data_IF_172223942886
#
_entry.id   IF_172223942886
#
_cell.length_a   1.000
_cell.length_b   1.000
_cell.length_c   1.000
_cell.angle_alpha   90.00
_cell.angle_beta   90.00
_cell.angle_gamma   90.00
#
_symmetry.space_group_name_H-M   'P 1'
#
loop_
_entity.id
_entity.type
_entity.pdbx_description
1 polymer ?
#
# COMPACT_ATOMS: atom_id res chain seq x y z
N UNK A 1 -10.00 0.82 -11.17
CA UNK A 1 -9.60 2.31 -10.64
C UNK A 1 -9.89 1.81 -9.01
N UNK A 2 -8.87 2.66 -8.48
CA UNK A 2 -8.82 2.10 -7.41
C UNK A 2 -8.72 3.51 -6.40
N UNK A 3 -9.11 3.63 -5.40
CA UNK A 3 -9.14 4.86 -4.67
C UNK A 3 -7.86 5.01 -3.78
N UNK A 4 -7.31 6.79 -3.86
CA UNK A 4 -5.98 6.48 -3.22
C UNK A 4 -5.78 8.00 -2.38
N UNK A 5 -5.11 7.44 -1.47
CA UNK A 5 -4.73 9.05 -0.82
C UNK A 5 -2.73 9.17 -0.73
N UNK A 6 -2.97 9.98 -0.65
CA UNK A 6 -1.12 10.64 -0.73
C UNK A 6 -0.68 11.51 0.60
N UNK A 7 -0.11 11.06 1.53
CA UNK A 7 0.45 11.44 2.70
C UNK A 7 1.74 12.02 2.78
N UNK A 8 2.36 13.22 2.30
CA UNK A 8 3.54 13.57 2.05
C UNK A 8 3.53 15.01 2.67
N UNK A 9 4.65 15.47 3.27
CA UNK A 9 4.97 17.09 4.21
C UNK A 9 4.80 17.91 2.71
N UNK A 10 5.47 17.66 1.49
CA UNK A 10 5.84 18.18 0.54
C UNK A 10 4.41 18.51 -0.71
N UNK A 11 3.80 19.54 -0.35
CA UNK A 11 2.55 19.52 -1.45
C UNK A 11 3.44 19.90 -2.77
N UNK A 12 4.27 19.70 -3.64
CA UNK A 12 4.64 19.72 -4.56
C UNK A 12 4.41 18.28 -5.08
N UNK A 13 5.26 17.79 -4.47
CA UNK A 13 5.73 15.99 -4.49
C UNK A 13 3.93 15.26 -4.52
N UNK A 14 2.93 16.15 -3.39
CA UNK A 14 1.03 15.77 -3.40
C UNK A 14 1.06 15.79 -5.16
N UNK A 15 1.07 16.98 -5.46
CA UNK A 15 0.59 17.09 -6.81
C UNK A 15 1.10 16.72 -7.79
N UNK A 16 2.63 16.12 -7.82
CA UNK A 16 2.85 15.54 -8.78
C UNK A 16 2.57 13.89 -8.62
N UNK A 17 2.52 13.23 -7.40
CA UNK A 17 1.66 12.00 -7.41
C UNK A 17 0.58 11.95 -7.92
N UNK A 18 -0.49 13.11 -7.51
CA UNK A 18 -1.48 12.98 -7.95
C UNK A 18 -1.70 12.87 -9.62
N UNK A 19 -1.00 13.84 -10.23
CA UNK A 19 -1.23 13.60 -11.67
C UNK A 19 -0.65 12.51 -11.80
N UNK A 20 0.30 11.70 -11.78
CA UNK A 20 0.68 10.18 -12.31
C UNK A 20 -0.36 9.36 -11.88
N UNK A 21 -0.79 9.26 -10.40
CA UNK A 21 -1.97 8.42 -10.53
C UNK A 21 -3.49 8.81 -11.16
N UNK A 22 -3.64 9.84 -11.42
CA UNK A 22 -4.71 10.26 -11.98
C UNK A 22 -4.70 10.05 -13.50
N UNK A 23 -3.74 9.48 -14.25
CA UNK A 23 -3.15 9.51 -15.40
C UNK A 23 -3.15 8.34 -15.44
N UNK A 24 -2.77 7.10 -14.46
CA UNK A 24 -3.67 5.89 -14.30
C UNK A 24 -4.51 5.52 -14.00
N UNK A 25 -5.21 6.21 -14.25
CA UNK A 25 -6.47 5.68 -14.16
C UNK A 25 -7.37 5.24 -12.82
N UNK A 26 -6.33 6.00 -11.72
CA UNK A 26 -6.71 5.27 -10.08
C UNK A 26 -7.38 7.11 -9.72
N UNK A 27 -7.88 6.86 -8.77
CA UNK A 27 -8.90 8.55 -8.20
C UNK A 27 -8.42 8.35 -6.48
N UNK A 28 -7.90 9.71 -6.73
CA UNK A 28 -7.24 10.44 -5.87
C UNK A 28 -8.08 10.80 -4.54
N UNK A 29 -8.78 10.61 -4.05
CA UNK A 29 -10.09 10.93 -3.35
C UNK A 29 -9.12 12.18 -1.64
N UNK A 30 -8.02 12.10 -1.72
CA UNK A 30 -7.28 13.10 -0.52
C UNK A 30 -6.11 12.56 -0.97
N UNK A 31 -4.96 14.12 -0.03
CA UNK A 31 -4.16 14.64 0.03
C UNK A 31 -3.77 15.22 1.53
N UNK A 32 -2.79 15.39 2.24
CA UNK A 32 -2.40 15.70 3.22
C UNK A 32 -0.74 15.85 3.62
N UNK A 33 -0.65 16.53 4.39
CA UNK A 33 0.87 16.16 5.03
C UNK A 33 0.70 15.38 6.40
N UNK A 34 1.71 14.24 6.94
CA UNK A 34 1.83 13.58 7.79
C UNK A 34 1.38 13.92 9.27
N UNK A 35 0.69 14.79 9.67
CA UNK A 35 0.53 15.07 11.10
C UNK A 35 -0.39 14.03 11.57
N UNK A 36 -0.39 13.55 12.74
CA UNK A 36 -1.20 12.18 13.65
C UNK A 36 -2.77 12.86 13.01
N UNK A 37 -3.23 14.34 13.12
CA UNK A 37 -4.80 14.65 12.88
C UNK A 37 -5.13 14.50 11.05
N UNK A 38 -4.09 14.87 10.78
CA UNK A 38 -4.12 14.10 8.92
C UNK A 38 -4.64 12.93 8.56
N UNK A 39 -4.09 11.93 9.06
CA UNK A 39 -3.51 10.54 9.00
C UNK A 39 -4.82 10.72 9.15
N UNK A 40 -5.68 10.89 10.92
CA UNK A 40 -6.88 10.56 10.98
C UNK A 40 -7.87 10.73 10.18
N UNK A 41 -8.19 11.83 9.32
CA UNK A 41 -8.87 12.67 8.15
C UNK A 41 -8.52 11.54 7.04
N UNK A 42 -7.89 11.30 6.79
CA UNK A 42 -7.17 9.96 5.32
C UNK A 42 -7.82 8.82 5.83
N UNK A 43 -7.65 8.12 7.05
CA UNK A 43 -8.36 6.70 7.24
C UNK A 43 -9.63 6.95 6.75
N UNK A 44 -10.45 8.01 7.22
CA UNK A 44 -11.70 8.06 7.10
C UNK A 44 -11.86 8.04 5.80
N UNK A 45 -11.64 8.51 4.91
CA UNK A 45 -12.23 8.35 3.82
C UNK A 45 -11.75 6.78 2.73
N UNK A 46 -11.43 5.89 3.63
CA UNK A 46 -11.60 4.28 3.43
C UNK A 46 -10.21 4.14 1.98
N UNK A 47 -9.03 4.34 1.94
CA UNK A 47 -9.00 4.22 0.72
C UNK A 47 -8.28 2.52 0.21
N UNK A 48 -8.17 2.83 -0.85
CA UNK A 48 -7.37 1.45 -1.21
C UNK A 48 -6.41 0.89 -1.59
N UNK A 49 -5.61 2.72 -1.67
CA UNK A 49 -4.11 2.17 -1.75
C UNK A 49 -4.00 3.37 -0.63
N UNK A 50 -2.88 3.71 0.02
CA UNK A 50 -2.55 4.52 0.75
C UNK A 50 -0.70 4.97 -0.15
N UNK A 51 -0.51 5.92 -0.02
CA UNK A 51 0.92 6.59 -0.88
C UNK A 51 1.50 7.40 0.28
N UNK A 52 2.87 7.06 1.04
CA UNK A 52 3.23 7.83 2.24
C UNK A 52 4.61 7.96 1.69
N UNK A 53 5.47 9.05 2.10
CA UNK A 53 6.54 10.01 2.36
C UNK A 53 6.50 10.30 4.00
N UNK A 54 7.33 9.27 4.81
CA UNK A 54 7.34 9.24 6.23
C UNK A 54 8.61 10.22 6.62
N UNK A 55 9.27 10.48 5.62
CA UNK A 55 10.77 11.84 5.79
C UNK A 55 11.51 10.90 6.37
N UNK A 56 12.03 10.62 7.55
CA UNK A 56 13.13 9.95 8.04
C UNK A 56 12.70 8.70 7.87
N UNK A 57 13.80 7.52 8.02
CA UNK A 57 13.51 6.53 8.27
C UNK A 57 13.68 6.14 9.90
N UNK A 58 12.89 7.18 10.67
CA UNK A 58 12.86 6.22 12.39
C UNK A 58 11.73 5.92 12.54
N UNK A 59 12.10 5.69 13.95
CA UNK A 59 10.99 5.15 14.93
C UNK A 59 9.65 5.99 14.64
N UNK A 60 9.48 7.04 14.98
CA UNK A 60 8.66 7.53 14.69
C UNK A 60 7.70 7.76 13.37
N UNK A 61 8.43 7.64 12.14
CA UNK A 61 8.38 7.20 10.78
C UNK A 61 7.50 6.17 10.42
N UNK A 62 8.16 4.99 10.79
CA UNK A 62 7.64 3.87 11.20
C UNK A 62 6.15 3.58 11.95
N UNK A 63 5.70 4.27 12.93
CA UNK A 63 5.06 4.35 13.82
C UNK A 63 4.14 4.47 12.99
N UNK A 64 3.87 6.03 12.03
CA UNK A 64 3.15 6.12 10.94
C UNK A 64 2.22 5.25 9.97
N UNK A 65 3.38 4.39 10.06
CA UNK A 65 3.26 3.25 9.06
C UNK A 65 2.69 2.03 9.91
N UNK A 66 2.44 1.99 11.07
CA UNK A 66 1.91 0.76 11.74
C UNK A 66 0.73 1.00 12.23
N UNK A 67 0.29 2.52 12.46
CA UNK A 67 -1.06 3.49 12.81
C UNK A 67 -1.58 3.02 11.41
N UNK A 68 -1.47 3.33 10.12
CA UNK A 68 -1.93 2.65 8.89
C UNK A 68 -2.31 1.64 8.45
N UNK A 69 -1.22 0.94 9.14
CA UNK A 69 -2.12 -0.52 8.93
C UNK A 69 -2.92 -1.31 9.80
N UNK A 70 -3.16 -1.28 11.14
CA UNK A 70 -3.77 -0.99 12.40
C UNK A 70 -5.21 -0.50 11.64
N UNK A 71 -5.11 0.93 11.32
CA UNK A 71 -6.45 1.78 11.51
C UNK A 71 -7.55 0.84 9.80
N UNK A 72 -6.06 0.76 8.93
CA UNK A 72 -6.89 0.13 7.27
C UNK A 72 -6.33 -1.39 6.85
N UNK A 73 -6.57 -2.39 7.47
CA UNK A 73 -5.89 -3.80 7.45
C UNK A 73 -5.99 -3.91 6.20
N UNK A 74 -6.85 -3.53 5.00
CA UNK A 74 -7.12 -4.41 3.73
C UNK A 74 -6.41 -3.28 2.83
N UNK A 75 -5.72 -2.49 2.83
CA UNK A 75 -5.57 -1.34 2.16
C UNK A 75 -4.19 -1.76 1.27
N UNK A 76 -3.67 -1.34 0.36
CA UNK A 76 -2.26 -1.35 -0.16
C UNK A 76 -1.42 -0.12 0.78
N UNK A 77 -0.45 -0.56 1.58
CA UNK A 77 0.67 0.87 1.64
C UNK A 77 1.55 0.55 0.76
N UNK A 78 2.15 1.79 0.24
CA UNK A 78 3.41 2.15 -0.52
C UNK A 78 4.53 3.08 0.14
N UNK A 79 5.70 2.99 0.19
CA UNK A 79 6.20 3.67 0.81
C UNK A 79 6.74 5.24 -0.13
N UNK A 80 6.84 6.13 -0.28
CA UNK A 80 7.39 6.77 -1.02
C UNK A 80 8.70 7.28 -0.43
N UNK A 81 10.13 7.57 -1.41
CA UNK A 81 11.15 7.77 -0.82
C UNK A 81 12.10 8.07 -1.40
N UNK A 82 13.05 9.22 -1.22
CA UNK A 82 13.93 9.73 -2.32
C UNK A 82 15.39 8.20 -1.70
N UNK A 83 15.51 7.90 -1.13
CA UNK A 83 16.43 7.05 -0.14
C UNK A 83 15.87 5.75 0.40
N UNK A 84 15.59 4.36 -0.78
CA UNK A 84 15.33 3.59 -0.30
C UNK A 84 16.88 2.64 -0.32
N UNK A 85 17.30 2.56 1.42
CA UNK A 85 18.30 1.02 1.24
C UNK A 85 17.88 -0.17 1.72
N UNK A 86 18.80 -1.03 1.79
CA UNK A 86 18.25 -2.48 2.01
C UNK A 86 17.84 -2.54 3.55
N UNK A 87 18.21 -1.83 4.70
CA UNK A 87 17.60 -1.80 5.91
C UNK A 87 16.23 -1.13 5.83
N UNK A 88 15.85 0.00 5.25
CA UNK A 88 14.84 0.71 5.09
C UNK A 88 13.57 -0.16 4.62
N UNK A 89 13.97 -0.66 3.17
CA UNK A 89 13.24 -1.67 2.69
C UNK A 89 12.69 -2.86 3.53
N UNK A 90 13.72 -3.60 4.26
CA UNK A 90 13.48 -4.58 5.28
C UNK A 90 12.18 -4.25 6.26
N UNK A 91 12.65 -3.15 6.87
CA UNK A 91 12.15 -2.80 7.96
C UNK A 91 10.72 -2.49 7.88
N UNK A 92 10.49 -1.76 6.90
CA UNK A 92 8.98 -1.26 5.75
C UNK A 92 8.22 -2.16 5.69
N UNK A 93 8.94 -3.42 4.75
CA UNK A 93 7.77 -4.47 4.73
C UNK A 93 8.15 -5.51 5.82
N UNK A 94 8.62 -5.51 6.77
CA UNK A 94 8.16 -5.96 8.07
C UNK A 94 6.95 -5.57 8.60
N UNK A 95 6.85 -4.07 8.15
CA UNK A 95 5.36 -3.31 9.05
C UNK A 95 4.23 -3.22 8.04
N UNK A 96 4.68 -3.87 7.01
CA UNK A 96 3.25 -4.28 6.13
C UNK A 96 3.54 -3.15 5.02
N UNK A 97 4.00 -2.32 4.94
CA UNK A 97 4.48 -1.91 3.04
C UNK A 97 4.72 -2.77 2.13
N UNK A 98 3.52 -2.72 1.10
CA UNK A 98 3.29 -3.84 0.10
C UNK A 98 4.83 -3.07 -1.37
N UNK A 99 4.50 -1.77 -1.13
CA UNK A 99 5.63 -1.50 -2.38
C UNK A 99 6.34 -0.27 -1.94
N UNK A 100 6.72 0.15 -2.88
CA UNK A 100 7.71 1.32 -2.88
C UNK A 100 7.62 2.19 -4.57
N UNK A 101 7.30 3.32 -3.56
CA UNK A 101 7.47 4.56 -4.98
C UNK A 101 9.03 5.39 -4.75
N UNK A 102 9.76 5.58 -5.49
CA UNK A 102 10.82 6.10 -5.06
C UNK A 102 11.06 7.41 -6.52
N UNK A 103 11.37 8.54 -5.33
CA UNK A 103 11.70 10.01 -6.04
C UNK A 103 12.89 10.43 -6.77
N UNK A 104 13.25 10.93 -7.29
CA UNK A 104 11.83 11.72 -8.30
C UNK A 104 10.78 10.62 -9.30
N UNK A 105 9.84 11.27 -8.94
CA UNK A 105 8.90 10.42 -9.61
C UNK A 105 8.85 10.14 -11.28
N UNK A 106 8.82 9.29 -11.63
CA UNK A 106 8.57 8.25 -13.11
C UNK A 106 7.31 7.81 -13.19
N UNK A 107 6.66 7.86 -14.34
CA UNK A 107 5.16 7.83 -14.47
C UNK A 107 5.16 6.73 -14.48
N UNK A 108 5.76 6.33 -15.72
CA UNK A 108 5.82 4.56 -15.98
C UNK A 108 6.27 3.48 -14.69
N UNK A 109 7.41 4.00 -13.77
CA UNK A 109 7.38 3.57 -12.96
C UNK A 109 7.30 3.30 -12.07
N UNK A 110 6.45 4.48 -11.10
CA UNK A 110 5.14 4.17 -10.27
C UNK A 110 3.90 3.37 -10.33
N UNK A 111 3.65 3.59 -12.13
CA UNK A 111 2.25 2.81 -12.53
C UNK A 111 2.37 1.56 -12.49
N UNK A 112 3.88 0.79 -12.39
CA UNK A 112 4.00 -0.42 -13.04
C UNK A 112 4.33 -0.78 -11.43
N UNK A 113 4.62 0.08 -10.30
CA UNK A 113 5.04 -0.52 -8.81
C UNK A 113 3.31 -1.16 -8.64
N UNK A 114 2.50 0.24 -8.91
CA UNK A 114 1.23 -0.28 -8.19
C UNK A 114 0.96 -1.20 -8.75
N UNK A 115 0.61 -1.61 -10.11
CA UNK A 115 0.17 -2.60 -10.92
C UNK A 115 0.64 -3.57 -10.41
N UNK A 116 2.13 -4.28 -9.95
CA UNK A 116 2.71 -5.27 -10.02
C UNK A 116 2.27 -5.63 -8.69
N UNK A 117 2.23 -4.74 -7.97
CA UNK A 117 1.83 -5.11 -5.90
C UNK A 117 0.44 -5.71 -6.60
N UNK A 118 -0.56 -4.97 -7.07
CA UNK A 118 -2.03 -5.29 -6.90
C UNK A 118 -2.15 -7.06 -7.41
N UNK A 119 -1.46 -7.17 -8.57
CA UNK A 119 -1.04 -8.52 -8.80
C UNK A 119 -0.69 -9.65 -7.88
N UNK A 120 0.47 -8.88 -7.00
CA UNK A 120 1.09 -10.28 -6.20
C UNK A 120 0.09 -10.24 -5.64
N UNK A 121 -0.49 -9.30 -4.20
CA UNK A 121 -0.86 -9.27 -3.45
C UNK A 121 -2.53 -10.36 -3.41
N UNK A 122 -3.23 -9.84 -5.10
CA UNK A 122 -4.26 -10.60 -5.23
C UNK A 122 -3.71 -12.36 -5.87
N UNK A 123 -2.58 -12.54 -6.10
CA UNK A 123 -1.85 -13.76 -5.90
C UNK A 123 -1.79 -14.43 -4.89
N UNK A 124 -1.08 -13.82 -3.98
CA UNK A 124 -0.89 -13.94 -2.32
C UNK A 124 -2.20 -14.26 -1.78
N UNK A 125 -3.54 -13.92 -2.26
CA UNK A 125 -4.48 -14.21 -1.47
C UNK A 125 -5.14 -15.24 -1.81
N UNK A 126 -4.99 -15.33 -3.02
CA UNK A 126 -6.17 -16.52 -3.71
C UNK A 126 -5.05 -17.59 -3.24
N UNK A 127 -3.72 -17.91 -3.32
CA UNK A 127 -3.40 -19.16 -3.10
C UNK A 127 -3.26 -19.22 -1.41
N UNK A 128 -3.26 -17.86 -0.41
CA UNK A 128 -3.60 -18.35 1.00
C UNK A 128 -5.29 -18.66 1.02
N UNK A 129 -6.09 -18.50 0.17
CA UNK A 129 -7.99 -18.69 0.52
C UNK A 129 -7.71 -20.18 -0.12
N UNK A 130 -6.69 -21.07 -1.21
CA UNK A 130 -6.87 -22.06 -1.62
C UNK A 130 -6.09 -23.12 -0.36
N UNK A 131 -5.53 -22.44 0.09
CA UNK A 131 -4.44 -23.19 1.17
C UNK A 131 -5.58 -23.43 2.53
N UNK A 132 -6.58 -22.54 3.02
CA UNK A 132 -7.27 -22.72 3.88
C UNK A 132 -8.71 -23.67 3.40
N UNK A 133 -9.09 -23.59 2.08
CA UNK A 133 -9.94 -24.22 1.99
C UNK A 133 -9.70 -26.26 2.39
N UNK A 134 -9.97 -26.75 3.46
CA UNK A 134 -9.55 -28.05 2.99
C UNK A 134 -9.68 -28.58 2.16
N UNK A 135 -9.31 -29.15 1.55
CA UNK A 135 -9.83 -30.34 0.17
C UNK A 135 -10.92 -31.33 0.60
N UNK A 136 -11.56 -30.73 1.18
CA UNK A 136 -11.89 -30.55 1.60
C UNK A 136 -12.22 -30.83 1.72
N UNK A 137 -12.83 -30.64 2.25
CA UNK A 137 -12.68 -30.98 3.26
C UNK A 137 -13.11 -31.12 2.52
N UNK A 138 -13.26 -31.24 2.56
CA UNK A 138 -13.23 -31.22 2.14
C UNK A 138 -13.37 -31.98 1.91
N UNK A 139 -13.83 -32.25 1.90
CA UNK A 139 -13.41 -31.76 1.59
C UNK A 139 -13.54 -32.53 1.85
N UNK A 140 -14.26 -33.26 1.30
CA UNK A 140 -13.90 -33.47 1.51
C UNK A 140 -13.39 -33.32 0.78
N UNK A 141 -14.07 -34.65 0.31
CA UNK A 141 -14.08 -34.11 0.24
C UNK A 141 -13.56 -34.78 0.00
N UNK A 142 -14.27 -34.50 -0.10
CA UNK A 142 -13.88 -34.22 -0.40
C UNK A 142 -13.65 -34.22 -0.76
N UNK A 143 -14.23 -34.75 -1.31
CA UNK A 143 -14.33 -34.26 -1.51
C UNK A 143 -13.55 -33.98 -1.75
N UNK A 144 -13.89 -35.18 -1.76
CA UNK A 144 -13.22 -34.73 -2.25
C UNK A 144 -13.15 -34.41 -2.87
N UNK A 145 -13.18 -34.39 -2.62
CA UNK A 145 -12.88 -34.18 -3.20
C UNK A 145 -12.65 -33.66 -3.45
N UNK A 146 -12.52 -33.10 -3.29
CA UNK A 146 -12.32 -32.98 -3.53
C UNK A 146 -11.89 -32.13 -3.33
N UNK A 147 -11.90 -32.05 -3.10
CA UNK A 147 -11.76 -31.56 -3.03
C UNK A 147 -11.28 -30.99 -3.10
#
# INVERSE_FOLDING_TARGET
>A
MLKAVILDGNAIARNLLTSVLTSGGHEVVGDSNIAPASLTKMVRLRPEIVCIDIGDANDEGFELIDQLRKDLPKSLIFLVSSKIDANTLQTAQQRGVHGFIVKPFNSVAVLSSIRNTIIRIAKQQRAAAQEATPAGAGDSGTEAAAG
#
